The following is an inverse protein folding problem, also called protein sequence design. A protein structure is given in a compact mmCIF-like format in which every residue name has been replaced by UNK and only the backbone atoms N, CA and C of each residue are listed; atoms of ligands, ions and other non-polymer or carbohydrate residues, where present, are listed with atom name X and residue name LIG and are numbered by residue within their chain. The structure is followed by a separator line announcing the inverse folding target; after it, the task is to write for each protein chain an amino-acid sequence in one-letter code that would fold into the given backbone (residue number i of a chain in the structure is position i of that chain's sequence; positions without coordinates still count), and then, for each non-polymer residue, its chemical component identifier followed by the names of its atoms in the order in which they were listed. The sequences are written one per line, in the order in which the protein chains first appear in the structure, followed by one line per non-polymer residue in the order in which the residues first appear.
data_IF_486316360268
#
_entry.id   IF_486316360268
#
_cell.length_a   1.000
_cell.length_b   1.000
_cell.length_c   1.000
_cell.angle_alpha   90.00
_cell.angle_beta   90.00
_cell.angle_gamma   90.00
#
_symmetry.space_group_name_H-M   'P 1'
#
loop_
_entity.id
_entity.type
_entity.pdbx_description
1 polymer ?
#
# COMPACT_ATOMS: atom_id res chain seq x y z
N UNK A 1 11.81 1.29 13.25
CA UNK A 1 10.55 0.33 12.90
C UNK A 1 10.11 -0.77 13.92
N UNK A 2 8.96 -0.90 14.17
CA UNK A 2 8.56 -1.76 14.90
C UNK A 2 7.78 -2.67 14.86
N UNK A 3 8.27 -4.13 15.22
CA UNK A 3 7.78 -5.10 14.19
C UNK A 3 6.69 -5.89 14.81
N UNK A 4 5.92 -6.23 14.32
CA UNK A 4 4.21 -6.39 14.97
C UNK A 4 4.30 -7.96 15.29
N UNK A 5 4.11 -8.13 16.28
CA UNK A 5 3.88 -9.73 17.21
C UNK A 5 2.72 -10.25 16.79
N UNK A 6 2.82 -11.24 16.28
CA UNK A 6 1.49 -12.39 16.47
C UNK A 6 1.81 -13.21 17.22
N UNK A 7 0.69 -13.90 18.08
CA UNK A 7 1.29 -15.18 18.60
C UNK A 7 0.16 -16.20 18.21
N UNK A 8 1.21 -17.19 17.52
CA UNK A 8 0.31 -18.45 17.49
C UNK A 8 0.85 -19.96 18.24
N UNK A 9 -0.01 -21.06 18.09
CA UNK A 9 0.16 -22.28 18.86
C UNK A 9 2.32 -22.34 18.46
N UNK A 10 2.27 -22.40 17.96
CA UNK A 10 4.35 -22.25 17.82
C UNK A 10 5.13 -21.47 18.45
N UNK A 11 4.28 -20.45 18.54
CA UNK A 11 5.74 -18.65 19.21
C UNK A 11 4.98 -17.78 18.95
N UNK A 12 5.59 -16.66 18.81
CA UNK A 12 5.58 -15.34 18.31
C UNK A 12 5.60 -15.24 16.77
N UNK A 13 5.47 -14.91 15.84
CA UNK A 13 5.96 -14.66 14.99
C UNK A 13 6.16 -12.69 14.98
N UNK A 14 7.31 -12.32 14.63
CA UNK A 14 7.26 -10.65 14.34
C UNK A 14 7.45 -10.53 12.54
N UNK A 15 7.05 -9.74 12.57
CA UNK A 15 6.57 -9.20 11.09
C UNK A 15 6.49 -7.48 11.08
N UNK A 16 7.96 -7.40 10.24
CA UNK A 16 8.18 -6.07 9.99
C UNK A 16 7.16 -5.00 9.50
N UNK A 17 7.72 -4.34 9.56
CA UNK A 17 6.43 -2.82 9.06
C UNK A 17 6.88 -2.79 7.46
N UNK A 18 8.62 -2.83 6.95
CA UNK A 18 8.94 -2.56 5.93
C UNK A 18 8.36 -3.50 5.42
N UNK A 19 8.24 -5.02 6.15
CA UNK A 19 8.07 -6.01 4.72
C UNK A 19 6.43 -6.02 4.68
N UNK A 20 5.67 -5.69 5.21
CA UNK A 20 4.06 -5.36 5.32
C UNK A 20 3.99 -4.30 3.84
N UNK A 21 5.18 -3.06 4.07
CA UNK A 21 4.83 -2.07 3.17
C UNK A 21 5.10 -2.55 1.75
N UNK A 22 5.60 -3.52 1.50
CA UNK A 22 6.51 -4.21 0.21
C UNK A 22 5.79 -4.89 -0.10
N UNK A 23 4.91 -5.55 0.77
CA UNK A 23 4.02 -6.79 0.37
C UNK A 23 2.33 -5.78 -0.54
N UNK A 24 2.23 -4.77 0.68
CA UNK A 24 1.07 -3.87 0.19
C UNK A 24 1.12 -3.21 -1.30
N UNK A 25 2.51 -2.76 -1.44
CA UNK A 25 2.90 -2.29 -2.30
C UNK A 25 2.91 -2.55 -3.38
N UNK A 26 3.50 -3.93 -3.40
CA UNK A 26 3.46 -5.15 -4.54
C UNK A 26 1.83 -5.47 -5.04
N UNK A 27 1.03 -5.35 -4.31
CA UNK A 27 -0.55 -6.04 -4.16
C UNK A 27 -1.09 -4.81 -4.93
N UNK A 28 -0.82 -3.82 -4.80
CA UNK A 28 -1.32 -2.68 -5.47
C UNK A 28 -1.13 -2.32 -6.77
N UNK A 29 -0.12 -2.48 -6.97
CA UNK A 29 0.48 -2.48 -7.89
C UNK A 29 0.20 -3.45 -9.29
N UNK A 30 -0.48 -4.15 -8.99
CA UNK A 30 -1.31 -5.82 -9.65
C UNK A 30 -2.28 -4.92 -10.49
N UNK A 31 -2.88 -4.02 -9.56
CA UNK A 31 -4.27 -3.65 -9.72
C UNK A 31 -4.54 -2.67 -11.17
N UNK A 32 -5.53 -3.29 -11.92
CA UNK A 32 -6.02 -2.26 -13.18
C UNK A 32 -5.94 -1.30 -12.77
N UNK A 33 -5.61 0.10 -13.42
CA UNK A 33 -5.90 1.33 -13.10
C UNK A 33 -4.31 2.11 -12.66
N UNK A 34 -3.52 1.60 -11.93
CA UNK A 34 -2.48 2.02 -10.56
C UNK A 34 -1.01 1.87 -11.90
N UNK A 35 -0.72 2.67 -11.93
CA UNK A 35 0.54 2.62 -12.30
C UNK A 35 1.61 2.03 -11.89
N UNK A 36 1.89 2.59 -10.54
CA UNK A 36 2.75 2.49 -9.78
C UNK A 36 2.68 3.05 -8.30
N UNK A 37 3.72 2.86 -7.43
CA UNK A 37 3.68 3.77 -6.15
C UNK A 37 4.25 5.01 -6.50
N UNK A 38 4.16 6.02 -5.32
CA UNK A 38 4.66 7.36 -5.48
C UNK A 38 4.99 8.01 -4.34
N UNK A 39 6.43 8.39 -4.27
CA UNK A 39 6.52 8.93 -2.86
C UNK A 39 5.16 9.48 -2.18
N UNK A 40 5.71 9.77 -0.89
CA UNK A 40 4.68 10.69 0.22
C UNK A 40 5.09 12.30 -0.10
N UNK A 41 6.15 12.59 -0.28
CA UNK A 41 6.37 14.07 -0.97
C UNK A 41 6.39 14.17 -2.39
N UNK A 42 5.73 15.41 -3.10
CA UNK A 42 5.52 15.75 -4.21
C UNK A 42 6.78 16.70 -4.40
N UNK A 43 7.33 16.37 -5.69
CA UNK A 43 8.64 16.33 -5.97
C UNK A 43 8.07 18.58 -6.32
N UNK A 44 9.56 19.13 -6.41
CA UNK A 44 9.86 20.35 -5.87
C UNK A 44 8.82 21.38 -7.07
N UNK A 45 8.40 20.70 -8.15
CA UNK A 45 7.83 21.18 -9.19
C UNK A 45 6.35 20.32 -9.16
N UNK A 46 5.97 20.12 -8.53
CA UNK A 46 4.09 19.51 -8.47
C UNK A 46 4.10 18.32 -8.63
N UNK A 47 5.35 17.39 -8.94
CA UNK A 47 5.27 16.32 -9.78
C UNK A 47 5.55 15.11 -8.87
N UNK A 48 4.74 14.00 -8.84
CA UNK A 48 5.17 12.91 -7.82
C UNK A 48 6.05 12.18 -8.34
N UNK A 49 7.09 11.56 -7.61
CA UNK A 49 7.65 10.78 -7.88
C UNK A 49 7.33 9.10 -7.89
N UNK A 50 7.54 8.79 -8.99
CA UNK A 50 7.32 7.05 -9.39
C UNK A 50 8.44 6.31 -8.92
N UNK A 51 8.18 5.72 -7.59
CA UNK A 51 8.96 4.35 -6.98
C UNK A 51 9.46 3.56 -8.15
N UNK A 52 10.39 2.94 -7.82
CA UNK A 52 10.97 1.32 -8.08
C UNK A 52 10.82 0.78 -7.35
N UNK A 53 10.48 -0.65 -7.48
CA UNK A 53 9.55 -1.75 -6.82
C UNK A 53 10.59 -1.94 -5.39
N UNK A 54 12.13 -1.81 -5.36
CA UNK A 54 12.48 -1.97 -4.24
C UNK A 54 12.31 -0.79 -3.23
N UNK A 55 12.07 0.22 -3.49
CA UNK A 55 11.79 1.45 -3.13
C UNK A 55 9.65 1.46 -2.46
N UNK A 56 9.32 0.72 -2.94
CA UNK A 56 7.42 0.75 -2.55
C UNK A 56 7.52 0.77 -1.21
N UNK A 57 8.54 0.40 -0.11
CA UNK A 57 8.10 0.97 1.32
C UNK A 57 8.05 2.79 1.44
N UNK A 58 8.59 3.17 0.56
CA UNK A 58 8.43 4.86 0.76
C UNK A 58 7.36 5.40 0.18
N UNK A 59 6.54 4.88 -0.09
CA UNK A 59 5.20 4.96 -0.67
C UNK A 59 3.91 4.42 0.50
N UNK A 60 4.57 3.54 1.45
CA UNK A 60 3.32 3.33 2.33
C UNK A 60 3.63 3.21 3.25
N UNK A 61 2.65 4.10 4.57
CA UNK A 61 2.71 4.48 5.62
C UNK A 61 2.22 3.23 6.69
N UNK A 62 2.85 2.25 7.13
CA UNK A 62 1.84 1.35 8.22
C UNK A 62 1.98 1.43 9.42
N UNK A 63 0.54 1.82 10.40
CA UNK A 63 0.28 1.96 11.58
C UNK A 63 -0.23 0.77 11.85
N UNK A 64 -0.11 0.29 13.26
CA UNK A 64 -0.44 -0.32 13.93
C UNK A 64 -1.50 0.28 15.29
N UNK A 65 -2.74 -0.14 15.24
CA UNK A 65 -3.64 0.22 16.50
C UNK A 65 -3.87 -1.13 17.38
N UNK A 66 -4.62 -0.91 18.27
CA UNK A 66 -5.70 -1.71 18.96
C UNK A 66 -6.23 -3.21 18.15
N UNK A 67 -6.66 -2.38 17.19
CA UNK A 67 -7.97 -3.47 16.65
C UNK A 67 -7.21 -3.93 15.37
N UNK A 68 -6.08 -3.62 14.92
CA UNK A 68 -5.81 -3.92 13.67
C UNK A 68 -4.39 -2.77 12.76
N UNK A 69 -4.25 -2.90 11.76
CA UNK A 69 -2.85 -1.95 10.86
C UNK A 69 -4.13 -1.05 10.20
N UNK A 70 -3.60 0.14 9.54
CA UNK A 70 -3.60 1.01 8.96
C UNK A 70 -2.98 1.40 8.62
N UNK A 71 -3.08 1.39 6.76
CA UNK A 71 -2.37 1.66 5.82
C UNK A 71 -2.53 2.73 5.00
N UNK A 72 -1.50 3.95 4.83
CA UNK A 72 -1.91 4.38 3.68
C UNK A 72 -1.00 4.51 2.46
N UNK A 73 -1.47 4.34 1.39
CA UNK A 73 -0.58 3.69 0.32
C UNK A 73 -0.58 5.22 -1.01
N UNK A 74 0.32 5.79 -1.46
CA UNK A 74 0.52 6.49 -1.81
C UNK A 74 1.13 5.95 -3.57
N UNK A 75 0.09 6.57 -4.57
CA UNK A 75 0.28 6.12 -6.05
C UNK A 75 0.03 6.74 -6.79
N UNK A 76 0.71 6.52 -8.00
CA UNK A 76 0.39 7.02 -9.70
C UNK A 76 -0.71 6.09 -10.06
N UNK A 77 -2.04 7.25 -10.79
CA UNK A 77 -3.44 6.56 -11.35
C UNK A 77 -3.18 6.71 -12.80
N UNK A 78 -3.68 5.84 -13.74
CA UNK A 78 -3.69 5.50 -15.49
C UNK A 78 -4.91 6.85 -15.13
N UNK A 79 -4.38 7.68 -16.13
CA UNK A 79 -5.38 8.90 -16.92
C UNK A 79 -6.73 8.29 -17.86
N UNK A 80 -7.35 9.13 -17.22
CA UNK A 80 -8.71 8.98 -17.83
C UNK A 80 -9.56 7.70 -17.62
N UNK A 81 -9.37 6.91 -16.20
CA UNK A 81 -10.09 5.41 -15.52
C UNK A 81 -11.26 6.93 -14.61
N UNK A 82 -11.79 5.74 -13.94
CA UNK A 82 -13.15 5.94 -13.23
C UNK A 82 -12.12 5.64 -11.46
N UNK A 83 -11.41 6.51 -11.35
CA UNK A 83 -10.48 6.90 -9.85
C UNK A 83 -11.16 5.87 -8.66
N UNK A 84 -12.29 6.47 -8.38
CA UNK A 84 -13.49 5.94 -8.02
C UNK A 84 -13.52 4.17 -7.07
N UNK A 85 -13.82 3.89 -8.65
CA UNK A 85 -14.14 2.43 -8.98
C UNK A 85 -12.43 1.87 -8.10
N UNK A 86 -11.38 2.15 -9.41
CA UNK A 86 -10.22 1.82 -9.15
C UNK A 86 -9.38 2.01 -7.39
N UNK A 87 -9.95 2.75 -7.21
CA UNK A 87 -9.63 3.03 -5.70
C UNK A 87 -9.62 1.82 -4.97
N UNK A 88 -11.18 1.35 -4.97
CA UNK A 88 -12.06 1.10 -3.96
C UNK A 88 -11.40 -0.23 -4.18
N UNK A 89 -11.11 -1.13 -5.44
CA UNK A 89 -11.60 -2.32 -6.01
C UNK A 89 -8.96 -2.43 -5.44
N UNK A 90 -8.76 -2.00 -5.95
CA UNK A 90 -7.12 -1.62 -5.02
C UNK A 90 -7.25 -1.95 -3.19
N UNK A 91 -7.99 -0.50 -2.61
CA UNK A 91 -8.78 -1.11 -1.61
C UNK A 91 -8.50 -2.70 -0.92
N UNK A 92 -9.69 -3.47 -1.55
CA UNK A 92 -10.49 -4.57 -1.30
C UNK A 92 -9.11 -5.15 -1.38
N UNK A 93 -8.02 -5.21 -2.88
CA UNK A 93 -6.87 -6.31 -2.81
C UNK A 93 -6.14 -5.87 -2.02
N UNK A 94 -5.39 -5.03 -1.49
CA UNK A 94 -4.74 -4.86 -0.32
C UNK A 94 -5.24 -5.44 0.61
N UNK A 95 -6.23 -5.63 1.33
CA UNK A 95 -6.76 -5.67 2.39
C UNK A 95 -7.01 -7.50 2.31
N UNK A 96 -7.28 -8.24 1.05
CA UNK A 96 -7.39 -9.38 1.15
C UNK A 96 -6.00 -9.81 1.18
N UNK A 97 -5.05 -9.37 0.42
CA UNK A 97 -4.13 -10.13 0.03
C UNK A 97 -2.98 -10.33 1.63
N UNK A 98 -3.48 -8.72 2.16
CA UNK A 98 -2.33 -9.06 4.07
C UNK A 98 -3.03 -9.48 4.71
N UNK A 99 -4.59 -9.66 5.15
CA UNK A 99 -5.35 -10.72 5.77
C UNK A 99 -5.15 -11.79 5.47
N UNK A 100 -5.06 -12.56 4.29
CA UNK A 100 -4.52 -13.98 3.68
C UNK A 100 -3.33 -14.55 4.02
N UNK A 101 -2.33 -13.41 3.55
CA UNK A 101 -0.85 -14.03 3.63
C UNK A 101 -0.22 -13.56 5.42
N UNK A 102 -0.99 -12.65 5.35
CA UNK A 102 -0.10 -12.46 7.06
C UNK A 102 -1.15 -12.92 8.19
N UNK A 103 -2.04 -13.16 8.14
CA UNK A 103 -3.37 -13.55 8.75
C UNK A 103 -3.15 -12.27 9.90
N UNK A 104 -3.19 -11.23 9.42
CA UNK A 104 -3.17 -9.75 10.39
C UNK A 104 -4.83 -9.12 9.90
N UNK A 105 -5.25 -8.37 11.01
CA UNK A 105 -6.52 -7.93 10.55
C UNK A 105 -5.98 -6.41 10.12
N UNK A 106 -6.98 -5.91 8.98
CA UNK A 106 -6.53 -4.72 8.49
C UNK A 106 -7.33 -3.74 8.24
N UNK A 107 -7.62 -2.69 9.23
CA UNK A 107 -9.11 -2.01 9.51
C UNK A 107 -9.16 -0.98 8.56
N UNK A 108 -8.07 -0.45 8.00
CA UNK A 108 -8.18 0.82 7.05
C UNK A 108 -7.15 0.74 5.98
N UNK A 109 -7.40 0.88 4.42
CA UNK A 109 -6.37 1.01 3.77
C UNK A 109 -7.17 2.16 3.06
N UNK A 110 -6.16 3.15 3.21
CA UNK A 110 -5.99 4.46 2.33
C UNK A 110 -5.47 4.51 1.31
N UNK A 111 -6.08 5.34 0.12
CA UNK A 111 -5.27 5.30 -0.93
C UNK A 111 -5.69 6.41 -1.36
N UNK A 112 -3.96 7.02 -1.28
CA UNK A 112 -3.66 8.39 -1.83
C UNK A 112 -2.97 8.61 -3.32
N UNK A 113 -4.21 9.31 -4.36
CA UNK A 113 -3.80 9.73 -5.96
C UNK A 113 -2.77 10.64 -5.57
N UNK A 114 -1.49 10.74 -5.94
CA UNK A 114 -0.57 11.59 -6.19
C UNK A 114 -0.56 12.53 -7.31
N UNK A 115 -1.00 11.70 -8.46
CA UNK A 115 -0.83 11.64 -9.91
C UNK A 115 -1.34 10.62 -10.39
N UNK A 116 -1.10 11.34 -12.20
CA UNK A 116 -1.78 10.88 -12.99
C UNK A 116 -1.18 10.56 -13.92
N UNK A 117 -1.06 9.54 -14.80
CA UNK A 117 -0.13 9.44 -16.17
C UNK A 117 -0.68 8.46 -16.78
N UNK A 118 -0.15 9.43 -18.76
CA UNK A 118 -1.00 8.57 -19.83
C UNK A 118 -0.22 7.10 -19.74
N UNK A 119 -0.66 6.36 -20.33
CA UNK A 119 -0.34 4.80 -20.57
C UNK A 119 0.25 4.98 -22.29
N UNK A 120 1.54 4.78 -22.52
CA UNK A 120 2.30 4.68 -24.02
C UNK A 120 2.04 3.30 -24.22
#
# INVERSE_FOLDING_TARGET
IMPINKSTEYGNIEISLDAIANLAGGAITECYGIVGMASQKTLKDGWAELLKKENYARGVVVTQDETGLVLNLYIIALQGIKLSQVVYEAQKRVKYVLEKTLEVKCNAVNIYVQGVRAVK
#
